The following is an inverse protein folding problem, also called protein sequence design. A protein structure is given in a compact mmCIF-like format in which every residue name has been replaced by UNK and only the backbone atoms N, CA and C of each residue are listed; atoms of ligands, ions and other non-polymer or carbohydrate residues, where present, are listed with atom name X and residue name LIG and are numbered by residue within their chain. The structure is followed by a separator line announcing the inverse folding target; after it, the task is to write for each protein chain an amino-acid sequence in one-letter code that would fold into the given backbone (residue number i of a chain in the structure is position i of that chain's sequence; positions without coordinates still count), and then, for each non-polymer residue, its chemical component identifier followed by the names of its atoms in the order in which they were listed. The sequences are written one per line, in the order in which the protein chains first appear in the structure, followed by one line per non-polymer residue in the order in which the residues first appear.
data_IF_800998122388
#
_entry.id   IF_800998122388
#
_cell.length_a   1.000
_cell.length_b   1.000
_cell.length_c   1.000
_cell.angle_alpha   90.00
_cell.angle_beta   90.00
_cell.angle_gamma   90.00
#
_symmetry.space_group_name_H-M   'P 1'
#
loop_
_entity.id
_entity.type
_entity.pdbx_description
1 polymer ?
#
# COMPACT_ATOMS: atom_id res chain seq x y z
N UNK A 1 -13.77 -7.51 16.71
CA UNK A 1 -13.46 -6.33 15.95
C UNK A 1 -14.27 -5.44 16.91
N UNK A 2 -13.85 -4.27 17.21
CA UNK A 2 -14.34 -3.22 17.26
C UNK A 2 -15.07 -2.34 16.53
N UNK A 3 -15.46 -1.40 16.51
CA UNK A 3 -15.98 -0.03 15.90
C UNK A 3 -16.44 1.24 16.35
N UNK A 4 -16.23 1.89 15.57
CA UNK A 4 -16.49 3.24 16.35
C UNK A 4 -18.70 3.58 15.76
N UNK A 5 -18.54 4.82 15.89
CA UNK A 5 -19.89 5.10 15.91
C UNK A 5 -20.18 5.48 14.48
N UNK A 6 -19.42 5.35 13.61
CA UNK A 6 -19.59 5.57 11.97
C UNK A 6 -19.19 3.82 11.61
N UNK A 7 -19.81 3.15 12.44
CA UNK A 7 -19.59 1.79 11.80
C UNK A 7 -18.14 1.16 10.82
N UNK A 8 -16.68 2.45 11.40
CA UNK A 8 -15.50 1.77 11.09
C UNK A 8 -14.76 1.39 12.11
N UNK A 9 -13.34 0.41 11.54
CA UNK A 9 -13.26 -0.82 12.66
C UNK A 9 -12.24 0.33 12.85
N UNK A 10 -12.22 0.13 14.68
CA UNK A 10 -11.86 0.79 15.64
C UNK A 10 -10.58 0.37 16.03
N UNK A 11 -10.61 -0.90 16.67
CA UNK A 11 -9.94 -2.31 17.33
C UNK A 11 -10.42 -3.53 15.99
N UNK A 12 -8.63 -3.86 15.99
CA UNK A 12 -8.72 -5.63 15.77
C UNK A 12 -7.99 -5.76 16.80
N UNK A 13 -8.11 -7.13 17.18
CA UNK A 13 -7.24 -7.67 18.31
C UNK A 13 -7.51 -9.16 17.80
N UNK A 14 -6.00 -9.48 17.41
CA UNK A 14 -5.41 -10.86 17.54
C UNK A 14 -4.78 -11.29 18.75
N UNK A 15 -4.47 -12.79 18.32
CA UNK A 15 -3.33 -13.53 19.40
C UNK A 15 -2.37 -13.04 20.06
N UNK A 16 -1.92 -12.09 18.88
CA UNK A 16 -0.59 -11.73 19.29
C UNK A 16 -0.62 -10.26 19.60
N UNK A 17 -1.72 -9.37 19.82
CA UNK A 17 -1.23 -8.14 19.93
C UNK A 17 -2.92 -7.47 19.20
N UNK A 18 -2.94 -5.46 18.88
CA UNK A 18 -4.13 -5.16 18.34
C UNK A 18 -3.46 -4.49 17.08
N UNK A 19 -4.36 -4.05 16.13
CA UNK A 19 -4.20 -2.97 15.76
C UNK A 19 -5.15 -1.77 15.50
N UNK A 20 -4.89 -0.57 16.07
CA UNK A 20 -5.72 0.22 16.66
C UNK A 20 -6.17 1.30 15.38
N UNK A 21 -7.42 2.10 15.15
CA UNK A 21 -7.22 3.02 14.02
C UNK A 21 -7.77 4.05 14.30
N UNK A 22 -7.40 5.52 14.12
CA UNK A 22 -8.29 6.77 14.17
C UNK A 22 -8.90 7.69 13.08
N UNK A 23 -10.05 7.71 13.26
CA UNK A 23 -10.18 8.27 11.84
C UNK A 23 -10.58 9.85 12.07
N UNK A 24 -10.76 10.79 10.86
CA UNK A 24 -11.33 12.12 11.21
C UNK A 24 -12.80 12.33 11.13
N UNK A 25 -13.51 13.32 10.97
CA UNK A 25 -14.82 13.28 11.42
C UNK A 25 -16.06 13.01 10.05
N UNK A 26 -14.78 12.84 8.72
CA UNK A 26 -15.46 12.81 7.49
C UNK A 26 -14.97 10.95 7.16
N UNK A 27 -14.65 10.38 8.21
CA UNK A 27 -14.82 9.05 8.18
C UNK A 27 -13.28 8.93 7.14
N UNK A 28 -12.31 9.55 7.50
CA UNK A 28 -11.06 9.30 6.48
C UNK A 28 -9.70 8.75 7.72
N UNK A 29 -9.38 7.94 7.20
CA UNK A 29 -8.28 6.86 8.03
C UNK A 29 -7.23 8.04 8.49
N UNK A 30 -7.19 8.50 9.64
CA UNK A 30 -5.59 9.19 9.55
C UNK A 30 -4.88 8.13 10.46
N UNK A 31 -4.32 7.63 11.53
CA UNK A 31 -3.42 6.04 11.70
C UNK A 31 -3.88 5.43 11.93
N UNK A 32 -2.67 4.12 12.04
CA UNK A 32 -3.19 2.68 12.40
C UNK A 32 -2.10 2.45 13.77
N UNK A 33 -2.04 1.99 14.87
CA UNK A 33 -0.58 1.70 15.49
C UNK A 33 -1.20 0.15 15.42
N UNK A 34 0.32 -0.72 15.43
CA UNK A 34 0.36 -2.38 15.99
C UNK A 34 0.89 -1.77 17.32
N UNK A 35 0.20 -2.77 18.36
CA UNK A 35 0.65 -3.10 19.47
C UNK A 35 1.91 -3.15 19.54
N UNK A 36 2.02 -4.47 18.61
CA UNK A 36 3.46 -5.19 18.59
C UNK A 36 5.07 -4.01 18.41
N UNK A 37 4.34 -2.94 18.01
CA UNK A 37 5.38 -1.86 17.71
C UNK A 37 4.83 -1.17 16.28
N UNK A 38 5.33 -0.25 15.68
CA UNK A 38 5.01 0.32 14.29
C UNK A 38 3.72 1.26 14.78
N UNK A 39 3.71 2.30 13.94
CA UNK A 39 2.93 3.51 13.48
C UNK A 39 2.98 3.46 11.49
N UNK A 40 1.36 3.99 10.97
CA UNK A 40 1.27 4.46 10.44
C UNK A 40 0.24 5.47 9.79
N UNK A 41 0.85 6.85 9.77
CA UNK A 41 -0.06 7.92 9.47
C UNK A 41 0.06 8.49 7.88
N UNK A 42 -1.57 8.61 8.25
CA UNK A 42 -2.44 9.24 5.96
C UNK A 42 -1.75 10.89 6.56
N UNK A 43 -1.62 11.42 5.45
CA UNK A 43 -2.13 12.83 5.23
C UNK A 43 -2.62 12.87 4.03
N UNK A 44 -4.03 12.81 3.68
CA UNK A 44 -3.90 12.59 2.19
C UNK A 44 -3.42 12.00 1.39
N UNK A 45 -2.46 11.96 -0.03
CA UNK A 45 -2.14 10.88 -0.72
C UNK A 45 -0.23 10.77 0.22
N UNK A 46 0.40 11.27 1.46
CA UNK A 46 1.08 10.85 1.64
C UNK A 46 0.85 9.55 3.21
N UNK A 47 1.75 9.13 2.93
CA UNK A 47 2.04 7.65 4.08
C UNK A 47 3.50 7.87 4.73
N UNK A 48 3.14 7.77 5.82
CA UNK A 48 4.52 7.80 6.74
C UNK A 48 4.12 6.70 7.90
N UNK A 49 5.98 6.06 8.05
CA UNK A 49 5.87 5.08 8.79
C UNK A 49 6.66 5.46 9.95
N UNK A 50 6.78 5.34 11.31
CA UNK A 50 6.99 5.89 12.22
C UNK A 50 7.66 7.05 12.19
N UNK A 51 6.65 8.14 11.66
CA UNK A 51 6.98 9.40 11.40
C UNK A 51 8.47 10.29 10.35
N UNK A 52 8.66 8.66 9.67
CA UNK A 52 9.58 9.28 8.44
C UNK A 52 8.62 8.36 7.02
N UNK A 53 8.48 9.67 6.18
CA UNK A 53 8.16 9.44 4.79
C UNK A 53 8.08 8.22 4.43
N UNK A 54 7.29 7.55 3.72
CA UNK A 54 7.60 6.11 3.11
C UNK A 54 7.04 6.49 2.10
N UNK A 55 6.24 6.66 1.71
CA UNK A 55 5.50 6.95 -0.16
C UNK A 55 4.23 7.94 -0.35
N UNK A 56 3.99 8.36 -1.46
CA UNK A 56 3.32 9.37 -1.88
C UNK A 56 2.71 8.53 -3.52
N UNK A 57 1.76 9.07 -3.13
CA UNK A 57 0.60 9.07 -4.80
C UNK A 57 1.40 9.96 -5.55
N UNK A 58 0.95 9.50 -7.15
CA UNK A 58 0.96 10.03 -8.20
C UNK A 58 -0.26 9.46 -9.53
N UNK A 59 -0.06 9.69 -10.42
CA UNK A 59 -1.47 9.74 -11.38
C UNK A 59 -1.35 8.18 -12.12
N UNK A 60 -0.18 7.99 -12.32
CA UNK A 60 0.24 6.71 -13.05
C UNK A 60 0.82 5.70 -11.70
N UNK A 61 0.54 5.59 -10.22
CA UNK A 61 1.24 4.85 -9.17
C UNK A 61 2.08 5.80 -8.10
N UNK A 62 2.47 5.56 -7.31
CA UNK A 62 2.97 6.70 -6.25
C UNK A 62 4.51 6.37 -6.42
N UNK A 63 5.06 6.39 -5.37
CA UNK A 63 6.56 7.15 -5.65
C UNK A 63 7.13 6.94 -4.07
N UNK A 64 8.04 6.05 -4.08
CA UNK A 64 8.98 5.27 -2.70
C UNK A 64 9.63 6.25 -2.09
N UNK A 65 10.16 7.00 -1.13
CA UNK A 65 11.13 7.17 -0.27
C UNK A 65 11.77 6.27 0.21
N UNK A 66 13.46 6.06 -0.04
CA UNK A 66 14.25 5.31 0.82
C UNK A 66 15.49 6.09 0.58
N UNK A 67 15.75 6.15 1.96
CA UNK A 67 16.82 7.19 2.12
C UNK A 67 17.68 7.96 1.64
N UNK A 68 16.70 8.75 1.11
CA UNK A 68 17.05 10.06 0.31
C UNK A 68 16.63 9.81 -1.48
N UNK A 69 16.49 8.63 -1.97
CA UNK A 69 16.08 8.08 -3.29
C UNK A 69 14.76 7.93 -3.33
N UNK A 70 14.02 8.85 -4.08
CA UNK A 70 12.58 8.74 -4.63
C UNK A 70 12.61 7.83 -5.97
N UNK A 71 11.57 6.77 -5.71
CA UNK A 71 11.61 5.71 -6.58
C UNK A 71 10.30 5.77 -7.20
N UNK A 72 10.08 5.93 -8.39
CA UNK A 72 8.82 5.95 -9.15
C UNK A 72 8.02 4.31 -9.31
N UNK A 73 7.40 3.84 -9.03
CA UNK A 73 6.39 3.36 -9.30
C UNK A 73 5.32 3.27 -10.10
N UNK A 74 5.29 2.28 -11.08
CA UNK A 74 4.32 2.81 -11.97
C UNK A 74 3.52 1.27 -12.09
N UNK A 75 2.18 1.67 -12.25
CA UNK A 75 0.91 0.94 -12.40
C UNK A 75 -0.13 0.74 -13.18
N UNK A 76 0.26 -0.54 -13.82
CA UNK A 76 -1.01 -1.14 -15.36
C UNK A 76 -1.67 -1.64 -14.24
N UNK A 77 -3.07 -0.86 -14.41
CA UNK A 77 -4.52 -1.74 -13.92
C UNK A 77 -5.19 -1.99 -15.08
N UNK A 78 -6.13 -2.98 -14.80
CA UNK A 78 -7.47 -3.89 -15.15
C UNK A 78 -8.52 -2.55 -16.01
N UNK A 79 -9.41 -3.29 -16.26
CA UNK A 79 -10.58 -2.27 -16.33
C UNK A 79 -11.51 -2.15 -15.52
N UNK A 80 -11.46 -2.57 -14.42
CA UNK A 80 -12.09 -2.64 -13.26
C UNK A 80 -11.39 -1.90 -11.75
N UNK A 81 -9.65 -1.36 -12.40
CA UNK A 81 -9.23 -0.56 -12.02
C UNK A 81 -8.20 -1.48 -10.62
N UNK A 82 -8.23 -2.78 -10.97
CA UNK A 82 -7.24 -3.68 -9.96
C UNK A 82 -5.48 -3.69 -10.82
N UNK A 83 -5.12 -3.22 -10.01
CA UNK A 83 -3.38 -3.49 -10.02
C UNK A 83 -2.77 -4.50 -10.80
N UNK A 84 -2.62 -4.70 -11.95
CA UNK A 84 -1.87 -6.30 -12.47
C UNK A 84 -0.68 -6.22 -12.80
N UNK A 85 0.20 -5.45 -12.42
CA UNK A 85 1.57 -5.09 -12.58
C UNK A 85 1.70 -3.63 -11.61
N UNK A 86 2.59 -3.86 -11.52
CA UNK A 86 3.95 -2.64 -10.95
C UNK A 86 4.93 -2.96 -11.20
N UNK A 87 6.02 -1.90 -11.88
CA UNK A 87 7.40 -1.94 -12.44
C UNK A 87 7.78 -0.23 -12.08
N UNK A 88 9.01 -0.36 -12.47
CA UNK A 88 9.75 0.94 -12.23
C UNK A 88 10.79 1.19 -13.29
N UNK A 89 11.47 2.31 -13.90
CA UNK A 89 12.75 2.22 -14.61
C UNK A 89 13.78 2.32 -13.39
N UNK A 90 14.28 1.30 -12.98
CA UNK A 90 15.29 1.45 -12.49
C UNK A 90 16.80 2.23 -12.51
N UNK A 91 17.28 1.57 -13.69
CA UNK A 91 18.82 1.86 -14.09
C UNK A 91 18.40 3.18 -14.74
N UNK A 92 16.58 3.88 -15.10
CA UNK A 92 17.34 5.29 -16.03
C UNK A 92 17.04 5.14 -17.13
N UNK A 93 17.12 4.02 -17.49
CA UNK A 93 17.41 3.87 -18.59
C UNK A 93 16.60 3.69 -20.07
N UNK A 94 15.32 4.07 -19.88
CA UNK A 94 13.95 4.71 -20.71
C UNK A 94 13.25 2.99 -20.87
N UNK A 95 14.05 2.19 -20.40
CA UNK A 95 13.09 0.75 -21.13
C UNK A 95 13.35 -0.15 -19.53
N UNK A 96 11.92 -0.43 -19.54
CA UNK A 96 11.25 -1.43 -18.34
C UNK A 96 11.76 -2.71 -18.68
N UNK A 97 12.59 -3.50 -18.01
CA UNK A 97 12.75 -5.30 -18.01
C UNK A 97 11.72 -6.15 -17.45
N UNK A 98 11.96 -7.02 -17.13
CA UNK A 98 11.82 -7.85 -15.93
C UNK A 98 12.32 -8.19 -15.00
N UNK A 99 13.52 -7.71 -14.51
CA UNK A 99 13.87 -7.35 -13.40
C UNK A 99 13.96 -6.36 -12.29
N UNK A 100 13.40 -5.56 -13.81
CA UNK A 100 12.01 -4.05 -13.05
C UNK A 100 10.68 -3.82 -12.24
N UNK A 101 10.22 -5.46 -12.70
CA UNK A 101 8.85 -5.86 -12.30
C UNK A 101 8.93 -5.71 -10.91
N UNK A 102 8.50 -5.00 -9.69
CA UNK A 102 7.96 -4.58 -8.73
C UNK A 102 7.01 -5.71 -8.20
N UNK A 103 6.22 -6.21 -8.80
CA UNK A 103 4.85 -6.72 -8.39
C UNK A 103 4.44 -7.10 -9.47
N UNK A 104 3.72 -8.58 -9.58
CA UNK A 104 2.86 -9.24 -10.73
C UNK A 104 1.68 -9.52 -9.87
N UNK A 105 0.41 -9.37 -10.00
CA UNK A 105 -0.62 -9.49 -9.51
C UNK A 105 -1.75 -9.90 -10.07
N UNK A 106 -2.56 -11.12 -9.63
CA UNK A 106 -3.76 -12.10 -10.57
C UNK A 106 -4.85 -11.83 -9.52
N UNK A 107 -6.46 -12.08 -9.70
CA UNK A 107 -7.52 -11.88 -8.87
C UNK A 107 -8.30 -12.16 -9.46
N UNK A 108 -9.16 -13.60 -8.57
CA UNK A 108 -10.47 -14.17 -8.33
C UNK A 108 -11.78 -13.25 -8.73
N UNK A 109 -12.86 -13.33 -9.49
CA UNK A 109 -13.88 -12.31 -9.52
C UNK A 109 -14.45 -11.40 -8.29
N UNK A 110 -13.92 -11.99 -6.85
CA UNK A 110 -14.12 -11.24 -5.88
C UNK A 110 -12.77 -10.30 -5.12
N UNK A 111 -11.75 -10.58 -5.71
CA UNK A 111 -10.68 -9.34 -5.38
C UNK A 111 -9.47 -10.08 -4.51
N UNK A 112 -10.04 -11.79 -4.49
CA UNK A 112 -8.93 -12.40 -3.65
C UNK A 112 -7.88 -12.68 -4.50
N UNK A 113 -6.39 -12.46 -4.22
CA UNK A 113 -5.32 -12.42 -5.11
C UNK A 113 -5.22 -13.98 -5.01
N UNK A 114 -4.93 -14.23 -6.38
CA UNK A 114 -4.50 -15.41 -6.79
C UNK A 114 -2.56 -15.83 -6.30
N UNK A 115 -2.83 -17.22 -6.39
CA UNK A 115 -1.37 -17.62 -5.95
C UNK A 115 -0.69 -18.69 -6.88
N UNK A 116 0.50 -19.08 -7.13
CA UNK A 116 1.03 -20.13 -7.72
C UNK A 116 1.13 -19.78 -9.32
N UNK A 117 0.81 -18.26 -9.21
CA UNK A 117 1.56 -17.71 -10.65
C UNK A 117 2.89 -17.05 -10.40
N UNK A 118 3.89 -16.70 -11.54
CA UNK A 118 4.85 -15.96 -10.88
C UNK A 118 5.91 -16.44 -9.80
N UNK A 119 6.31 -17.79 -9.90
CA UNK A 119 7.59 -18.40 -9.34
C UNK A 119 8.67 -17.77 -9.92
N UNK A 120 9.08 -16.78 -10.32
CA UNK A 120 10.06 -16.08 -11.07
C UNK A 120 10.39 -14.49 -10.73
N UNK A 121 10.45 -14.49 -9.51
CA UNK A 121 10.94 -13.33 -9.39
C UNK A 121 12.16 -13.49 -8.05
#
# INVERSE_FOLDING_TARGET
VTYNYMNLPLKVTLSTGSIDYVYDAAGVKQRKTISTGGSTDYAGSFVYENNALKQFAQPEGYVVYNSGVFNYIYQYKDHLGNIRLSYQDKDNNGVVNNTEIVQETNYYPFGLTQKGYNSVV
#
